data_IF_109299006449
#
_entry.id   IF_109299006449
#
_cell.length_a   1.000
_cell.length_b   1.000
_cell.length_c   1.000
_cell.angle_alpha   90.00
_cell.angle_beta   90.00
_cell.angle_gamma   90.00
#
_symmetry.space_group_name_H-M   'P 1'
#
loop_
_entity.id
_entity.type
_entity.pdbx_description
1 polymer ?
#
# COMPACT_ATOMS: atom_id res chain seq x y z
N UNK A 1 -24.55 52.04 52.01
CA UNK A 1 -25.18 52.35 50.30
C UNK A 1 -23.72 52.42 49.59
N UNK A 2 -23.81 51.95 48.31
CA UNK A 2 -22.72 51.97 47.30
C UNK A 2 -21.31 50.78 47.31
N UNK A 3 -21.84 49.81 47.15
CA UNK A 3 -20.64 49.04 46.41
C UNK A 3 -20.63 49.16 44.67
N UNK A 4 -19.14 49.93 44.54
CA UNK A 4 -18.95 50.41 43.00
C UNK A 4 -18.25 48.92 42.68
N UNK A 5 -19.03 48.80 41.55
CA UNK A 5 -18.48 47.48 40.79
C UNK A 5 -17.19 47.60 39.42
N UNK A 6 -16.42 47.53 39.84
CA UNK A 6 -15.38 47.84 38.55
C UNK A 6 -15.32 46.27 37.86
N UNK A 7 -15.89 47.40 36.50
CA UNK A 7 -16.22 46.29 35.25
C UNK A 7 -14.29 46.14 34.96
N UNK A 8 -14.18 44.90 34.99
CA UNK A 8 -12.89 44.47 33.86
C UNK A 8 -13.10 44.59 32.52
N UNK A 9 -12.42 45.22 31.66
CA UNK A 9 -11.93 45.24 30.60
C UNK A 9 -11.18 44.43 29.61
N UNK A 10 -12.05 44.35 28.50
CA UNK A 10 -11.14 42.70 27.51
C UNK A 10 -9.65 43.51 27.52
N UNK A 11 -9.16 41.93 27.81
CA UNK A 11 -7.73 41.73 27.43
C UNK A 11 -7.31 41.45 25.55
N UNK A 12 -6.79 42.26 24.86
CA UNK A 12 -6.06 41.64 24.00
C UNK A 12 -5.25 41.42 23.16
N UNK A 13 -5.20 40.11 23.78
CA UNK A 13 -3.75 38.97 23.24
C UNK A 13 -3.65 38.86 21.89
N UNK A 14 -2.55 39.95 21.84
CA UNK A 14 -1.81 40.26 20.28
C UNK A 14 -0.64 39.30 20.60
N UNK A 15 -1.01 37.62 19.74
CA UNK A 15 0.04 36.61 19.75
C UNK A 15 0.96 36.92 18.50
N UNK A 16 1.70 37.43 18.48
CA UNK A 16 2.86 37.62 17.82
C UNK A 16 3.32 36.38 16.80
N UNK A 17 2.63 35.95 15.75
CA UNK A 17 2.68 34.93 14.92
C UNK A 17 4.31 34.79 14.52
N UNK A 18 5.61 34.18 15.11
CA UNK A 18 6.95 33.85 14.85
C UNK A 18 7.38 33.42 13.66
N UNK A 19 6.98 33.21 12.88
CA UNK A 19 7.44 33.27 11.31
C UNK A 19 8.80 32.73 11.50
N UNK A 20 8.84 31.07 11.06
CA UNK A 20 10.21 29.96 11.65
C UNK A 20 10.58 30.35 9.80
N UNK A 21 11.72 31.15 9.93
CA UNK A 21 12.82 31.03 8.69
C UNK A 21 13.47 29.65 8.11
N UNK A 22 12.68 29.21 6.69
CA UNK A 22 13.05 27.45 6.63
C UNK A 22 15.03 28.39 6.16
N UNK A 23 15.67 27.40 7.13
CA UNK A 23 16.89 27.24 7.01
C UNK A 23 17.32 26.55 5.22
N UNK A 24 17.96 27.57 4.68
CA UNK A 24 18.59 26.79 3.14
C UNK A 24 19.47 25.94 3.46
N UNK A 25 19.53 24.41 3.01
CA UNK A 25 20.44 23.45 2.82
C UNK A 25 21.12 23.41 1.73
N UNK A 26 22.59 23.94 1.96
CA UNK A 26 23.48 24.21 0.64
C UNK A 26 23.64 22.98 0.12
N UNK A 27 22.80 22.41 -0.56
CA UNK A 27 23.21 21.00 -1.26
C UNK A 27 24.89 21.27 -2.14
N UNK A 28 25.60 20.64 -1.87
CA UNK A 28 27.51 20.54 -2.16
C UNK A 28 27.11 19.26 -2.92
N UNK A 29 26.88 19.80 -4.54
CA UNK A 29 27.13 18.97 -5.35
C UNK A 29 28.30 17.85 -5.32
N UNK A 30 28.43 16.82 -4.90
CA UNK A 30 29.84 15.66 -4.47
C UNK A 30 29.87 15.38 -6.17
N UNK A 31 30.54 16.12 -7.42
CA UNK A 31 31.10 15.60 -8.10
C UNK A 31 31.83 13.86 -8.18
N UNK A 32 31.07 12.90 -8.87
CA UNK A 32 31.45 11.04 -9.37
C UNK A 32 32.61 11.34 -10.68
N UNK A 33 33.69 10.98 -10.09
CA UNK A 33 34.30 10.54 -11.07
C UNK A 33 34.40 9.48 -12.19
N UNK A 34 34.62 9.74 -13.66
CA UNK A 34 34.60 8.94 -14.47
C UNK A 34 35.40 8.08 -14.56
N UNK A 35 34.81 6.40 -14.55
CA UNK A 35 35.57 5.78 -15.63
C UNK A 35 35.21 5.15 -16.60
N UNK A 36 36.58 6.02 -17.50
CA UNK A 36 36.48 5.39 -18.71
C UNK A 36 37.05 3.55 -18.86
N UNK A 37 36.41 3.16 -19.82
CA UNK A 37 36.82 1.80 -20.16
C UNK A 37 36.60 1.54 -21.64
N UNK A 38 37.70 1.19 -21.95
CA UNK A 38 38.51 1.33 -23.68
C UNK A 38 37.71 -0.11 -24.49
N UNK A 39 37.49 0.18 -25.26
CA UNK A 39 36.96 -0.78 -27.02
C UNK A 39 37.67 -2.42 -26.88
N UNK A 40 37.27 -2.78 -27.05
CA UNK A 40 38.09 -4.27 -28.20
C UNK A 40 37.09 -5.55 -28.48
N UNK A 41 36.25 -6.14 -29.27
CA UNK A 41 36.51 -5.57 -30.94
C UNK A 41 36.26 -7.28 -31.61
N UNK A 42 35.69 -6.49 -32.94
CA UNK A 42 35.92 -7.45 -33.66
C UNK A 42 34.77 -8.92 -34.17
N UNK A 43 33.67 -9.32 -34.82
CA UNK A 43 33.64 -9.65 -36.38
C UNK A 43 33.17 -11.45 -35.98
N UNK A 44 32.73 -12.40 -36.79
CA UNK A 44 32.70 -11.62 -38.46
C UNK A 44 31.11 -12.87 -38.28
N UNK A 45 30.06 -12.85 -39.44
CA UNK A 45 29.61 -13.69 -40.62
C UNK A 45 29.47 -15.27 -41.08
N UNK A 46 27.76 -14.89 -40.94
CA UNK A 46 26.74 -15.82 -41.70
C UNK A 46 27.11 -17.00 -42.71
N UNK A 47 26.54 -17.50 -42.43
CA UNK A 47 25.68 -18.66 -44.10
C UNK A 47 25.81 -20.41 -43.46
N UNK A 48 24.31 -20.37 -43.97
CA UNK A 48 23.57 -21.50 -44.33
C UNK A 48 24.08 -22.97 -44.35
N UNK A 49 23.38 -23.98 -43.97
CA UNK A 49 22.64 -25.07 -44.46
C UNK A 49 23.15 -26.35 -44.59
N UNK A 50 22.69 -27.14 -44.58
CA UNK A 50 22.34 -29.05 -45.17
C UNK A 50 22.72 -30.18 -44.97
N UNK A 51 21.87 -30.93 -44.67
CA UNK A 51 22.38 -32.63 -44.42
C UNK A 51 21.73 -33.16 -43.62
N UNK A 52 21.10 -34.09 -43.08
CA UNK A 52 20.44 -35.45 -44.49
C UNK A 52 19.89 -36.05 -43.66
N UNK A 53 19.02 -36.86 -44.63
CA UNK A 53 17.71 -37.42 -44.96
C UNK A 53 17.73 -38.92 -43.95
N UNK A 54 17.38 -39.35 -43.66
CA UNK A 54 17.47 -40.92 -43.63
C UNK A 54 15.78 -41.05 -43.12
N UNK A 55 15.14 -41.65 -43.32
CA UNK A 55 13.67 -42.40 -43.89
C UNK A 55 13.55 -43.15 -42.59
N UNK A 56 12.44 -43.23 -41.75
CA UNK A 56 11.77 -44.37 -40.86
C UNK A 56 10.06 -43.94 -40.68
N UNK A 57 9.61 -45.13 -40.81
CA UNK A 57 7.74 -45.57 -41.22
C UNK A 57 7.24 -44.49 -40.36
N UNK A 58 5.40 -44.67 -41.12
CA UNK A 58 4.71 -43.98 -40.37
C UNK A 58 4.06 -44.43 -39.21
N UNK A 59 3.69 -44.31 -37.99
CA UNK A 59 2.94 -44.90 -36.83
C UNK A 59 2.19 -43.71 -36.11
N UNK A 60 1.03 -43.01 -36.25
CA UNK A 60 0.52 -42.23 -35.07
C UNK A 60 1.58 -41.54 -34.24
N UNK A 61 1.56 -40.30 -34.86
CA UNK A 61 1.64 -39.04 -34.25
C UNK A 61 0.34 -38.39 -34.09
N UNK A 62 -0.60 -38.63 -33.10
CA UNK A 62 -1.78 -37.78 -32.67
C UNK A 62 -1.24 -36.30 -33.03
N UNK A 63 -2.11 -35.69 -32.99
CA UNK A 63 -1.85 -34.20 -33.89
C UNK A 63 -1.97 -33.56 -32.57
N UNK A 64 -0.89 -32.90 -31.89
CA UNK A 64 -0.98 -32.31 -30.43
C UNK A 64 -0.24 -30.89 -31.29
N UNK A 65 -1.13 -30.37 -31.76
CA UNK A 65 -1.22 -28.63 -31.97
C UNK A 65 -0.73 -27.97 -30.63
N UNK A 66 0.45 -27.36 -31.02
CA UNK A 66 0.10 -26.16 -29.93
C UNK A 66 -1.12 -25.57 -30.00
N UNK A 67 -1.68 -26.02 -28.74
CA UNK A 67 -2.70 -25.02 -28.02
C UNK A 67 -2.26 -24.08 -28.05
N UNK A 68 -2.96 -22.74 -28.30
CA UNK A 68 -2.44 -21.73 -27.50
C UNK A 68 -3.25 -22.05 -26.33
N UNK A 69 -2.15 -22.80 -25.51
CA UNK A 69 -2.35 -22.46 -23.90
C UNK A 69 -2.20 -20.37 -24.40
N UNK A 70 -3.27 -20.33 -23.55
CA UNK A 70 -3.60 -19.08 -23.56
C UNK A 70 -2.75 -18.13 -23.11
N UNK A 71 -2.31 -16.81 -23.48
CA UNK A 71 -1.96 -16.02 -22.43
C UNK A 71 -2.71 -16.16 -20.91
N UNK A 72 -3.10 -16.73 -20.67
CA UNK A 72 -3.33 -17.43 -18.92
C UNK A 72 -2.01 -17.04 -18.20
N UNK A 73 -2.60 -15.59 -18.16
CA UNK A 73 -1.34 -15.03 -16.85
C UNK A 73 -1.12 -16.14 -15.55
N UNK A 74 -0.51 -16.82 -15.87
CA UNK A 74 0.37 -17.67 -14.69
C UNK A 74 1.04 -16.56 -13.70
N UNK A 75 0.23 -15.23 -13.75
CA UNK A 75 0.31 -15.13 -12.16
C UNK A 75 0.80 -16.37 -11.53
N UNK A 76 2.26 -15.85 -10.71
CA UNK A 76 2.29 -16.96 -9.87
C UNK A 76 1.39 -17.12 -8.38
N UNK A 77 1.27 -18.71 -8.02
CA UNK A 77 0.93 -19.08 -7.02
C UNK A 77 0.67 -18.09 -5.60
N UNK A 78 0.70 -17.07 -5.46
CA UNK A 78 0.24 -15.66 -4.34
C UNK A 78 0.12 -14.70 -5.28
N UNK A 79 -0.64 -13.80 -5.70
CA UNK A 79 -0.99 -12.42 -5.82
C UNK A 79 -1.27 -12.29 -4.56
N UNK A 80 -1.21 -10.56 -4.24
CA UNK A 80 -1.44 -10.22 -3.67
C UNK A 80 -3.26 -9.73 -3.54
N UNK A 81 -3.41 -10.84 -2.96
CA UNK A 81 -5.55 -10.12 -2.88
C UNK A 81 -5.68 -9.92 -1.51
N UNK A 82 -6.85 -8.75 -1.18
CA UNK A 82 -7.62 -8.79 0.07
C UNK A 82 -8.62 -8.30 -0.39
N UNK A 83 -9.79 -9.27 0.70
CA UNK A 83 -11.22 -8.47 1.11
C UNK A 83 -11.28 -7.78 1.90
N UNK A 84 -11.55 -6.08 1.57
CA UNK A 84 -11.56 -5.05 2.87
C UNK A 84 -13.14 -5.18 3.16
N UNK A 85 -13.50 -5.28 4.12
CA UNK A 85 -14.93 -4.82 4.91
C UNK A 85 -14.92 -3.89 5.50
N UNK A 86 -15.94 -3.00 5.17
CA UNK A 86 -16.28 -1.83 6.42
C UNK A 86 -17.34 -1.69 6.77
N UNK A 87 -18.02 -1.43 7.54
CA UNK A 87 -18.85 -1.10 8.76
C UNK A 87 -19.07 0.07 9.45
N UNK A 88 -20.48 1.05 9.91
CA UNK A 88 -20.46 1.66 10.51
C UNK A 88 -19.35 3.10 10.34
N UNK A 89 -18.72 2.88 9.24
CA UNK A 89 -18.23 4.20 8.94
C UNK A 89 -18.70 5.37 8.08
N UNK A 90 -20.12 5.34 7.75
CA UNK A 90 -20.72 6.61 7.29
C UNK A 90 -20.97 5.56 5.85
N UNK A 91 -21.66 6.21 5.35
CA UNK A 91 -22.67 5.59 4.02
C UNK A 91 -21.76 5.30 2.92
N UNK A 92 -21.25 6.17 1.95
CA UNK A 92 -20.40 6.21 1.19
C UNK A 92 -19.03 5.07 1.06
N UNK A 93 -18.11 4.85 2.33
CA UNK A 93 -17.15 4.27 2.28
C UNK A 93 -17.73 3.03 3.10
N UNK A 94 -18.44 2.75 3.76
CA UNK A 94 -19.42 1.18 4.45
C UNK A 94 -19.11 -0.04 2.86
N UNK A 95 -18.63 -1.07 3.12
CA UNK A 95 -18.77 -1.88 1.90
C UNK A 95 -17.86 -2.76 1.68
N UNK A 96 -18.01 -4.06 1.33
CA UNK A 96 -16.58 -4.87 0.79
C UNK A 96 -16.12 -4.61 -0.37
N UNK A 97 -14.90 -4.52 -0.38
CA UNK A 97 -13.89 -4.13 -1.51
C UNK A 97 -12.85 -5.04 -1.93
N UNK A 98 -12.77 -5.59 -3.34
CA UNK A 98 -11.60 -5.91 -3.44
C UNK A 98 -10.75 -5.12 -3.82
N UNK A 99 -9.40 -5.44 -3.34
CA UNK A 99 -7.88 -4.91 -3.38
C UNK A 99 -6.71 -5.93 -4.05
N UNK A 100 -6.43 -5.75 -5.12
CA UNK A 100 -5.28 -6.24 -5.89
C UNK A 100 -4.07 -5.73 -6.24
N UNK A 101 -2.76 -6.17 -5.54
CA UNK A 101 -1.74 -5.42 -5.51
C UNK A 101 -0.76 -6.23 -6.77
N UNK A 102 -0.23 -5.54 -8.07
CA UNK A 102 0.49 -6.20 -8.21
C UNK A 102 0.04 -6.86 -9.80
N UNK A 103 -0.64 -6.32 -10.90
CA UNK A 103 -0.96 -5.01 -10.67
C UNK A 103 -1.82 -4.29 -9.99
N UNK A 104 -1.67 -3.31 -9.51
CA UNK A 104 -2.96 -3.00 -8.56
C UNK A 104 -4.71 -2.33 -9.10
N UNK A 105 -4.83 -3.00 -8.43
CA UNK A 105 -6.85 -2.76 -8.99
C UNK A 105 -7.87 -3.84 -7.76
N UNK A 106 -8.99 -3.85 -8.98
CA UNK A 106 -9.80 -3.96 -7.71
C UNK A 106 -11.20 -3.19 -7.59
N UNK A 107 -12.15 -3.44 -6.53
CA UNK A 107 -13.10 -2.27 -6.32
C UNK A 107 -13.05 -1.51 -5.10
N UNK A 108 -11.66 -1.51 -4.93
CA UNK A 108 -11.04 -0.39 -3.16
C UNK A 108 -10.97 0.44 -4.10
N UNK A 109 -11.77 2.01 -3.21
CA UNK A 109 -11.89 3.27 -3.80
C UNK A 109 -10.48 3.99 -4.76
N UNK A 110 -9.32 3.61 -3.67
CA UNK A 110 -7.80 4.23 -4.56
C UNK A 110 -7.52 2.43 -4.06
N UNK A 111 -7.04 1.47 -5.36
CA UNK A 111 -6.54 0.91 -4.79
C UNK A 111 -4.32 0.86 -4.98
N UNK A 112 -4.14 1.66 -5.79
CA UNK A 112 -2.87 2.43 -6.22
C UNK A 112 -2.48 2.78 -4.46
N UNK A 113 -2.91 3.46 -3.89
CA UNK A 113 -3.02 4.54 -2.34
C UNK A 113 -2.84 3.23 -1.73
N UNK A 114 -4.14 2.64 -1.52
CA UNK A 114 -3.91 1.33 -1.03
C UNK A 114 -3.12 0.26 -0.76
N UNK A 115 -2.53 -0.17 -2.01
CA UNK A 115 -1.04 -0.74 -2.68
C UNK A 115 -0.03 -0.33 -1.79
N UNK A 116 0.29 1.08 -1.84
CA UNK A 116 1.51 1.51 -1.92
C UNK A 116 1.51 2.14 -0.17
N UNK A 117 0.38 1.89 0.34
CA UNK A 117 0.45 1.88 2.16
C UNK A 117 1.12 0.60 2.69
N UNK A 118 0.60 -0.21 2.18
CA UNK A 118 0.44 -1.89 2.63
C UNK A 118 2.15 -2.38 2.27
N UNK A 119 2.73 -1.92 0.68
CA UNK A 119 3.92 -1.52 0.83
C UNK A 119 5.15 -0.92 1.56
N UNK A 120 4.39 0.00 1.86
CA UNK A 120 5.53 1.03 2.76
C UNK A 120 5.62 0.53 4.14
N UNK A 121 4.64 -0.21 5.06
CA UNK A 121 4.94 -0.92 6.49
C UNK A 121 4.90 -2.32 6.12
N UNK A 122 5.06 -2.58 5.55
CA UNK A 122 5.78 -4.21 4.97
C UNK A 122 6.94 -4.20 4.99
N UNK A 123 7.47 -5.21 5.87
CA UNK A 123 8.70 -5.62 6.31
C UNK A 123 9.46 -6.68 6.62
N UNK A 124 10.32 -7.08 6.17
CA UNK A 124 10.92 -8.90 6.49
C UNK A 124 10.30 -8.96 7.45
N UNK A 125 9.65 -10.36 8.20
CA UNK A 125 9.87 -10.50 9.47
C UNK A 125 8.71 -9.71 10.33
N UNK A 126 8.06 -8.70 9.71
CA UNK A 126 6.83 -8.16 10.80
C UNK A 126 5.86 -8.30 9.37
N UNK A 127 4.74 -8.49 10.15
CA UNK A 127 3.28 -8.59 9.61
C UNK A 127 2.53 -7.51 10.06
N UNK A 128 1.85 -6.71 8.83
CA UNK A 128 1.13 -5.58 9.15
C UNK A 128 0.00 -5.55 9.16
N UNK A 129 -0.64 -7.04 9.56
CA UNK A 129 -2.00 -7.06 9.66
C UNK A 129 -2.09 -8.09 11.32
N UNK A 130 -0.76 -8.14 11.64
CA UNK A 130 -0.67 -8.90 12.80
C UNK A 130 -1.63 -8.37 13.71
N UNK A 131 -2.50 -8.88 15.04
CA UNK A 131 -3.08 -8.57 16.37
C UNK A 131 -2.31 -7.33 16.53
N UNK A 132 -2.98 -6.69 17.64
CA UNK A 132 -1.66 -5.95 18.33
C UNK A 132 -1.46 -6.75 19.70
N UNK A 133 -0.92 -6.11 19.68
CA UNK A 133 0.62 -7.16 21.42
C UNK A 133 -0.95 -6.81 22.72
N UNK A 134 -1.08 -7.97 23.27
CA UNK A 134 -1.88 -7.93 24.68
C UNK A 134 -1.03 -7.11 25.57
N UNK A 135 -1.40 -6.38 26.28
CA UNK A 135 -0.87 -5.74 27.19
C UNK A 135 -1.13 -4.22 27.72
N UNK A 136 -0.88 -3.49 25.79
CA UNK A 136 -0.35 -2.19 25.38
C UNK A 136 -1.55 -0.82 26.42
N UNK A 137 -0.63 -0.26 26.65
CA UNK A 137 -0.90 1.07 27.56
C UNK A 137 -1.87 2.14 26.45
N UNK A 138 -3.23 1.33 26.23
CA UNK A 138 -3.93 2.18 25.32
C UNK A 138 -4.69 3.40 26.00
N UNK A 139 -4.97 4.97 25.43
CA UNK A 139 -5.91 5.50 25.93
C UNK A 139 -7.79 4.95 25.80
N UNK A 140 -8.56 5.37 26.97
CA UNK A 140 -9.72 5.06 26.73
C UNK A 140 -10.56 5.89 25.60
N UNK A 141 -9.88 6.34 24.66
CA UNK A 141 -10.57 7.78 23.56
C UNK A 141 -11.42 6.43 22.68
N UNK A 142 -12.46 6.98 22.00
CA UNK A 142 -13.81 6.46 21.56
C UNK A 142 -13.51 6.73 20.17
N UNK A 143 -13.29 6.50 18.81
CA UNK A 143 -12.85 6.57 17.80
C UNK A 143 -13.93 6.87 17.05
N UNK A 144 -15.39 6.17 17.09
CA UNK A 144 -16.27 6.08 16.50
C UNK A 144 -16.63 4.64 16.11
N UNK A 145 -17.62 4.14 15.95
CA UNK A 145 -18.92 2.94 15.44
C UNK A 145 -17.58 1.97 14.51
N UNK A 146 -16.97 2.54 13.66
CA UNK A 146 -16.82 1.78 12.52
C UNK A 146 -15.79 1.03 12.68
N UNK A 147 -15.89 -0.46 12.15
CA UNK A 147 -15.03 -1.66 12.12
C UNK A 147 -14.90 -1.86 10.78
N UNK A 148 -13.66 -2.73 10.43
CA UNK A 148 -13.33 -3.40 9.42
C UNK A 148 -13.00 -4.75 9.53
N UNK A 149 -12.89 -5.71 8.72
CA UNK A 149 -12.40 -7.00 8.54
C UNK A 149 -11.51 -7.03 7.13
N UNK A 150 -10.30 -7.16 7.41
CA UNK A 150 -9.38 -7.39 6.23
C UNK A 150 -8.93 -9.14 5.94
N UNK A 151 -9.37 -9.63 4.83
CA UNK A 151 -9.25 -11.30 4.92
C UNK A 151 -8.43 -11.23 3.34
N UNK A 152 -7.40 -12.50 2.54
CA UNK A 152 -6.70 -12.88 1.92
C UNK A 152 -5.48 -12.91 2.31
N UNK A 153 -4.52 -12.62 1.08
CA UNK A 153 -3.62 -13.09 0.96
C UNK A 153 -2.35 -11.75 0.57
N UNK A 154 -1.40 -11.28 1.69
CA UNK A 154 -0.40 -10.67 1.56
C UNK A 154 1.18 -10.74 1.89
N UNK A 155 1.94 -10.63 0.22
CA UNK A 155 3.89 -10.58 0.77
C UNK A 155 3.26 -12.09 1.04
N UNK A 156 2.57 -13.44 0.33
CA UNK A 156 2.23 -14.42 0.34
C UNK A 156 2.15 -15.26 2.05
N UNK A 157 1.78 -14.40 2.60
CA UNK A 157 0.68 -15.13 4.35
C UNK A 157 -0.56 -14.72 3.74
N UNK A 158 -0.84 -15.55 4.58
CA UNK A 158 -2.79 -15.28 5.06
C UNK A 158 -3.00 -14.49 5.51
N UNK A 159 -3.92 -13.59 5.30
CA UNK A 159 -4.47 -12.09 6.47
C UNK A 159 -6.02 -12.88 7.19
N UNK A 160 -6.44 -12.50 8.13
CA UNK A 160 -7.70 -12.50 8.76
C UNK A 160 -7.67 -11.78 10.03
N UNK A 161 -7.67 -10.69 9.65
CA UNK A 161 -7.52 -8.69 10.62
C UNK A 161 -8.59 -8.58 10.89
N UNK A 162 -9.30 -8.01 12.13
CA UNK A 162 -10.58 -6.91 12.39
C UNK A 162 -9.79 -6.13 12.61
N UNK A 163 -10.46 -4.79 12.50
CA UNK A 163 -10.09 -3.64 13.28
C UNK A 163 -11.66 -3.17 13.74
N UNK A 164 -11.22 -2.34 15.14
CA UNK A 164 -12.46 -1.66 15.56
C UNK A 164 -11.57 -0.03 16.02
N UNK A 165 -12.36 0.91 16.51
CA UNK A 165 -11.72 2.27 16.81
C UNK A 165 -12.48 2.80 18.48
N UNK A 166 -12.51 1.70 19.37
CA UNK A 166 -13.16 1.42 20.86
C UNK A 166 -12.03 2.51 21.69
N UNK A 167 -10.57 2.19 21.86
CA UNK A 167 -9.67 2.66 22.53
C UNK A 167 -8.63 3.67 21.84
N UNK A 168 -7.81 4.17 21.60
CA UNK A 168 -6.45 5.04 21.19
C UNK A 168 -5.28 3.91 20.63
N UNK A 169 -5.12 2.60 20.62
CA UNK A 169 -4.62 2.07 19.94
C UNK A 169 -5.21 1.19 18.59
N UNK A 170 -6.56 0.74 19.40
CA UNK A 170 -7.54 0.55 18.14
C UNK A 170 -7.42 1.64 16.79
N UNK A 171 -7.55 3.01 17.10
CA UNK A 171 -7.26 4.04 16.56
C UNK A 171 -6.05 4.21 15.76
N UNK A 172 -5.30 4.15 16.81
CA UNK A 172 -3.95 4.25 15.75
C UNK A 172 -3.82 2.74 15.01
N UNK A 173 -3.88 1.93 15.00
CA UNK A 173 -3.92 0.65 14.39
C UNK A 173 -4.77 0.78 12.91
N UNK A 174 -6.25 1.06 13.08
CA UNK A 174 -6.76 1.88 11.79
C UNK A 174 -6.19 2.73 11.22
N UNK A 175 -5.27 4.12 11.60
CA UNK A 175 -5.05 4.62 11.19
C UNK A 175 -3.92 5.00 10.07
N UNK A 176 -2.89 3.84 10.33
CA UNK A 176 -1.92 3.10 10.00
C UNK A 176 -1.81 2.60 8.57
N UNK A 177 -2.96 1.61 8.23
CA UNK A 177 -3.58 1.19 7.07
C UNK A 177 -4.32 2.25 6.08
N UNK A 178 -4.38 3.34 6.66
CA UNK A 178 -4.89 4.61 5.81
C UNK A 178 -3.98 4.48 4.38
N UNK A 179 -4.86 4.72 3.34
CA UNK A 179 -5.89 4.68 2.89
C UNK A 179 -6.64 3.64 2.78
N UNK A 180 -6.09 1.63 3.43
CA UNK A 180 -6.64 0.69 2.80
C UNK A 180 -8.04 0.64 4.05
N UNK A 181 -8.16 1.72 4.96
CA UNK A 181 -9.17 1.83 5.41
C UNK A 181 -9.62 3.57 5.49
N UNK A 182 -10.78 3.74 5.41
CA UNK A 182 -10.99 4.95 5.47
C UNK A 182 -10.34 5.80 6.23
N UNK A 183 -10.56 7.34 5.26
CA UNK A 183 -10.03 7.87 6.73
C UNK A 183 -11.31 8.75 7.44
N UNK A 184 -11.22 7.94 8.67
CA UNK A 184 -12.27 8.69 9.40
C UNK A 184 -12.29 10.23 9.83
N UNK A 185 -11.18 10.68 9.78
CA UNK A 185 -11.36 12.68 9.92
C UNK A 185 -11.93 13.06 8.83
N UNK A 186 -12.15 12.28 7.86
CA UNK A 186 -12.27 13.08 6.36
C UNK A 186 -13.55 12.90 6.38
N UNK A 187 -14.07 11.89 6.54
CA UNK A 187 -15.76 11.88 6.94
C UNK A 187 -16.32 12.21 7.46
N UNK A 188 -15.71 12.82 8.46
CA UNK A 188 -16.38 14.15 9.67
C UNK A 188 -16.73 15.42 8.84
N UNK A 189 -16.36 15.37 8.43
CA UNK A 189 -15.92 16.78 7.64
C UNK A 189 -17.75 16.64 6.79
N UNK A 190 -18.67 17.95 7.51
CA UNK A 190 -19.20 18.03 6.16
C UNK A 190 -19.82 18.67 4.74
#
# INVERSE_FOLDING_TARGET
>A
MSHAIRRGGPGNASGTVRTSQPSSRTFRTLARPGLRRLVVGAAAASVAAFGSLAAVSPAAYAQVGPSPAGLDGRLGPDRDHLTVTVRNAGGEVDGTYELYCGPDGGSHPDPRAACAALERDTRWGKDVFAPAPEGGFCTMQYGGPATAHVTGTWAGRPVDARYDRRDGCGIARWDRLVPLLPDMRAERRP
#
